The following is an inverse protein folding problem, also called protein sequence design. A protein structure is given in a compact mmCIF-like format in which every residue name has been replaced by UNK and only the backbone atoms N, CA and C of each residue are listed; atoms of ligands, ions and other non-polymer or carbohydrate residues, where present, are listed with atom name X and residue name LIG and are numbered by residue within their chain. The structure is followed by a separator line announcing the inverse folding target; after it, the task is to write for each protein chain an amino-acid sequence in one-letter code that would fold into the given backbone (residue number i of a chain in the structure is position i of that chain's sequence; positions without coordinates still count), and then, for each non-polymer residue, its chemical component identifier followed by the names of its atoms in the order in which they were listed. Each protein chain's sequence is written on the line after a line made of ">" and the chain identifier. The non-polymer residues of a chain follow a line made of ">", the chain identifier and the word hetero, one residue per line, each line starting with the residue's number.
data_IF_059217382765
#
_entry.id   IF_059217382765
#
_cell.length_a   1.000
_cell.length_b   1.000
_cell.length_c   1.000
_cell.angle_alpha   90.00
_cell.angle_beta   90.00
_cell.angle_gamma   90.00
#
_symmetry.space_group_name_H-M   'P 1'
#
loop_
_entity.id
_entity.type
_entity.pdbx_description
1 polymer ?
#
# COMPACT_ATOMS: atom_id res chain seq x y z
N UNK A 1 -2.29 3.65 -18.30
CA UNK A 1 -3.32 2.70 -17.68
C UNK A 1 -2.29 1.30 -16.92
N UNK A 2 -2.80 1.18 -15.08
CA UNK A 2 -2.69 -0.05 -14.72
C UNK A 2 -3.48 -1.36 -15.07
N UNK A 3 -2.39 -2.33 -15.62
CA UNK A 3 -3.14 -3.85 -15.72
C UNK A 3 -4.07 -4.22 -15.15
N UNK A 4 -4.82 -5.17 -15.46
CA UNK A 4 -6.14 -5.54 -15.10
C UNK A 4 -5.46 -6.52 -13.55
N UNK A 5 -4.64 -7.06 -13.80
CA UNK A 5 -3.91 -8.13 -12.45
C UNK A 5 -3.05 -7.10 -11.57
N UNK A 6 -2.64 -6.07 -12.27
CA UNK A 6 -2.07 -4.67 -10.65
C UNK A 6 -3.52 -4.51 -10.11
N UNK A 7 -3.86 -4.08 -10.96
CA UNK A 7 -5.40 -3.78 -10.07
C UNK A 7 -6.30 -4.87 -9.14
N UNK A 8 -7.08 -5.50 -9.34
CA UNK A 8 -6.72 -7.06 -8.75
C UNK A 8 -5.88 -6.98 -8.08
N UNK A 9 -4.79 -7.52 -7.66
CA UNK A 9 -4.39 -7.73 -6.55
C UNK A 9 -4.09 -6.73 -5.24
N UNK A 10 -3.92 -5.29 -6.30
CA UNK A 10 -3.90 -4.55 -5.23
C UNK A 10 -5.85 -4.34 -4.17
N UNK A 11 -6.61 -4.56 -5.09
CA UNK A 11 -7.95 -4.39 -4.43
C UNK A 11 -8.51 -6.10 -3.78
N UNK A 12 -7.58 -7.13 -3.77
CA UNK A 12 -7.79 -8.84 -3.18
C UNK A 12 -7.31 -8.98 -2.38
N UNK A 13 -5.76 -8.28 -2.60
CA UNK A 13 -4.59 -8.62 -1.09
C UNK A 13 -3.42 -7.80 -0.79
N UNK A 14 -3.28 -6.43 -1.28
CA UNK A 14 -2.40 -5.45 -0.54
C UNK A 14 -3.76 -4.88 0.23
N UNK A 15 -4.54 -4.05 -0.23
CA UNK A 15 -5.57 -3.35 0.64
C UNK A 15 -6.03 -4.01 1.77
N UNK A 16 -6.76 -5.03 1.50
CA UNK A 16 -7.06 -6.10 2.67
C UNK A 16 -6.18 -6.46 4.10
N UNK A 17 -4.86 -6.20 3.64
CA UNK A 17 -3.64 -6.13 4.10
C UNK A 17 -2.86 -4.99 5.12
N UNK A 18 -3.50 -3.86 4.48
CA UNK A 18 -3.02 -2.67 4.09
C UNK A 18 -3.76 -1.80 5.63
N UNK A 19 -3.00 -1.27 6.41
CA UNK A 19 -3.33 -0.21 7.42
C UNK A 19 -3.51 1.11 6.56
N UNK A 20 -4.73 1.75 7.43
CA UNK A 20 -5.08 3.13 7.22
C UNK A 20 -3.84 4.09 6.92
N UNK A 21 -2.60 4.13 7.87
CA UNK A 21 -1.35 4.62 7.76
C UNK A 21 -0.33 4.18 6.41
N UNK A 22 -0.73 2.69 6.21
CA UNK A 22 0.35 2.45 5.64
C UNK A 22 -0.18 2.50 3.86
N UNK A 23 -1.55 3.24 4.18
CA UNK A 23 -2.22 3.95 2.48
C UNK A 23 -2.06 5.06 2.35
N UNK A 24 -2.14 6.26 3.34
CA UNK A 24 -1.44 7.64 3.62
C UNK A 24 -0.58 7.79 2.72
N UNK A 25 0.54 6.58 3.86
CA UNK A 25 1.93 6.90 3.42
C UNK A 25 2.39 6.82 2.10
N UNK A 26 1.67 5.93 1.30
CA UNK A 26 2.36 5.94 -0.56
C UNK A 26 1.81 6.54 -0.63
N UNK A 27 0.16 7.11 -0.78
CA UNK A 27 -0.20 8.30 -1.68
C UNK A 27 0.05 9.35 -1.38
N UNK A 28 0.87 9.91 0.12
CA UNK A 28 1.66 10.68 0.07
C UNK A 28 3.19 10.86 -0.59
N UNK A 29 4.13 9.58 -0.67
CA UNK A 29 4.84 9.42 -1.55
C UNK A 29 5.00 9.71 -2.98
N UNK A 30 3.71 8.94 -3.39
CA UNK A 30 3.50 9.48 -4.67
C UNK A 30 3.36 10.18 -4.91
N UNK A 31 2.30 11.29 -4.27
CA UNK A 31 1.85 12.36 -5.28
C UNK A 31 3.37 13.34 -5.00
N UNK A 32 3.51 13.36 -3.86
CA UNK A 32 5.02 14.20 -3.67
C UNK A 32 6.30 14.02 -4.92
N UNK A 33 6.34 13.03 -5.30
CA UNK A 33 7.23 11.96 -6.01
C UNK A 33 8.32 11.86 -5.38
N UNK A 34 8.46 11.25 -3.99
CA UNK A 34 9.43 11.29 -3.41
C UNK A 34 10.39 10.45 -3.51
N UNK A 35 11.52 10.43 -3.50
CA UNK A 35 12.85 9.84 -3.81
C UNK A 35 12.88 8.65 -2.73
N UNK A 36 12.08 8.67 -1.52
CA UNK A 36 12.12 7.48 -0.78
C UNK A 36 11.30 6.53 -0.81
N UNK A 37 10.65 6.44 -2.20
CA UNK A 37 10.38 5.42 -3.54
C UNK A 37 11.05 4.51 -3.55
N UNK A 38 11.58 3.82 -3.94
CA UNK A 38 12.84 2.64 -4.50
C UNK A 38 12.03 1.85 -5.58
N UNK A 39 12.99 1.26 -6.23
CA UNK A 39 12.69 0.01 -6.94
C UNK A 39 14.00 -0.73 -7.03
N UNK A 40 13.37 -2.22 -7.28
CA UNK A 40 14.37 -3.34 -7.65
C UNK A 40 15.45 -4.13 -6.34
N UNK A 41 14.54 -3.15 -5.60
CA UNK A 41 15.06 -3.98 -3.93
C UNK A 41 14.32 -3.59 -3.22
N UNK A 42 13.70 -4.13 -2.13
CA UNK A 42 12.56 -3.90 -1.13
C UNK A 42 13.41 -2.41 -0.27
N UNK A 43 14.68 -2.62 0.83
CA UNK A 43 14.96 -1.47 1.43
C UNK A 43 16.43 -1.41 0.78
N UNK A 44 16.98 -0.24 0.96
CA UNK A 44 17.86 0.08 0.93
C UNK A 44 18.49 1.17 2.26
N UNK A 45 19.02 2.44 2.38
CA UNK A 45 19.65 2.95 3.64
C UNK A 45 17.76 3.82 4.16
N UNK A 46 17.58 3.42 5.54
CA UNK A 46 16.21 3.57 5.67
C UNK A 46 16.02 5.46 5.50
N UNK A 47 14.76 5.80 5.32
CA UNK A 47 13.72 5.44 5.08
C UNK A 47 13.47 4.89 3.30
N UNK A 48 14.29 4.42 2.56
CA UNK A 48 14.11 4.60 1.45
C UNK A 48 13.95 2.58 1.29
N UNK A 49 12.70 2.30 0.86
CA UNK A 49 11.84 1.54 0.39
C UNK A 49 10.91 1.25 -0.54
N UNK A 50 10.74 0.10 -0.89
CA UNK A 50 10.17 0.03 -2.52
C UNK A 50 8.43 -0.59 -1.75
N UNK A 51 7.52 -0.22 -2.35
CA UNK A 51 5.86 -0.23 -2.12
C UNK A 51 5.95 -0.81 -0.85
N UNK A 52 6.02 -2.21 -0.76
CA UNK A 52 5.40 -3.08 0.26
C UNK A 52 6.58 -2.84 1.49
N UNK A 53 7.56 -2.19 1.47
CA UNK A 53 8.67 -1.90 2.94
C UNK A 53 7.72 -0.90 3.00
N UNK A 54 7.56 0.04 2.62
CA UNK A 54 6.50 1.31 3.02
C UNK A 54 4.91 0.81 3.60
N UNK A 55 4.50 -0.13 3.17
CA UNK A 55 3.28 -0.79 3.71
C UNK A 55 4.20 -1.34 5.17
N UNK A 56 5.10 -2.22 5.25
CA UNK A 56 5.44 -2.98 6.07
C UNK A 56 6.15 -2.11 7.22
N UNK A 57 6.12 -1.01 7.20
CA UNK A 57 7.11 -0.09 8.03
C UNK A 57 5.77 0.22 9.01
N UNK A 58 4.32 0.46 8.39
CA UNK A 58 3.16 0.79 8.61
C UNK A 58 2.10 0.06 9.37
N UNK A 59 3.03 -1.39 9.40
CA UNK A 59 1.88 -2.41 9.70
C UNK A 59 2.01 -2.92 11.00
N UNK A 60 1.15 -3.28 11.92
CA UNK A 60 1.38 -3.86 13.28
C UNK A 60 2.28 -5.06 13.72
N UNK A 61 2.29 -5.95 12.86
CA UNK A 61 3.11 -7.03 12.71
C UNK A 61 4.97 -6.93 12.23
N UNK A 62 4.83 -6.07 11.26
CA UNK A 62 6.25 -5.50 10.60
C UNK A 62 6.53 -4.19 10.78
N UNK A 63 6.20 -3.50 11.44
CA UNK A 63 6.96 -2.09 12.31
C UNK A 63 8.18 -2.28 12.71
N UNK A 64 8.17 -2.71 13.60
CA UNK A 64 9.62 -3.01 14.19
C UNK A 64 11.05 -3.38 13.11
N UNK A 65 10.42 -4.02 12.12
CA UNK A 65 11.70 -4.57 11.08
C UNK A 65 12.04 -3.50 10.59
N UNK A 66 13.33 -3.32 10.47
CA UNK A 66 13.77 -2.45 9.47
C UNK A 66 14.24 -2.30 8.47
N UNK A 67 15.06 -3.95 7.46
CA UNK A 67 15.56 -4.19 6.20
C UNK A 67 14.85 -4.94 5.66
N UNK A 68 13.83 -5.73 6.82
CA UNK A 68 12.89 -6.85 6.28
C UNK A 68 11.59 -6.80 6.29
N UNK A 69 10.87 -5.58 6.79
CA UNK A 69 9.25 -5.04 6.67
C UNK A 69 8.91 -5.83 5.63
N UNK A 70 9.14 -5.00 4.47
CA UNK A 70 8.98 -5.18 3.23
C UNK A 70 8.86 -6.51 2.34
N UNK A 71 9.62 -7.78 2.61
CA UNK A 71 9.42 -8.95 2.67
C UNK A 71 8.60 -9.43 3.22
N UNK A 72 8.90 -9.37 4.74
CA UNK A 72 8.29 -10.36 5.58
C UNK A 72 6.35 -9.64 5.41
N UNK A 73 6.27 -8.57 5.32
CA UNK A 73 4.30 -8.18 4.77
C UNK A 73 4.08 -8.55 3.50
N UNK A 74 4.78 -8.70 2.67
CA UNK A 74 4.39 -9.01 1.30
C UNK A 74 4.34 -10.84 1.07
N UNK A 75 5.69 -11.50 2.16
CA UNK A 75 4.92 -13.22 1.93
C UNK A 75 4.18 -13.37 3.48
N UNK A 76 4.61 -12.71 4.46
CA UNK A 76 4.11 -13.42 5.62
C UNK A 76 2.45 -12.87 6.03
N UNK A 77 2.23 -11.29 5.67
CA UNK A 77 1.21 -10.92 5.71
C UNK A 77 0.24 -10.75 5.39
N UNK A 78 0.64 -10.31 3.31
CA UNK A 78 -0.20 -10.67 2.01
C UNK A 78 0.01 -11.92 1.36
N UNK A 79 0.57 -13.13 2.12
CA UNK A 79 0.91 -13.86 1.41
C UNK A 79 0.99 -13.90 -0.30
N UNK A 80 1.69 -13.54 -0.51
CA UNK A 80 2.37 -13.16 -1.94
C UNK A 80 3.63 -13.39 -2.31
N UNK A 81 4.21 -13.86 -3.41
CA UNK A 81 5.74 -14.51 -3.93
C UNK A 81 5.84 -13.11 -4.71
N UNK A 82 7.30 -12.78 -4.35
CA UNK A 82 7.74 -11.65 -4.64
C UNK A 82 8.08 -11.60 -6.17
N UNK A 83 8.37 -13.20 -6.47
CA UNK A 83 8.97 -13.11 -8.13
C UNK A 83 7.60 -13.14 -9.19
N UNK A 84 6.15 -13.30 -8.53
CA UNK A 84 5.22 -13.43 -9.08
C UNK A 84 4.10 -12.42 -8.65
N UNK A 85 3.78 -11.48 -7.77
CA UNK A 85 3.53 -9.96 -7.55
C UNK A 85 3.36 -9.38 -9.02
N UNK A 86 2.35 -8.88 -9.14
CA UNK A 86 2.09 -8.40 -10.35
C UNK A 86 2.68 -6.65 -10.03
N UNK A 87 2.08 -6.65 -8.40
CA UNK A 87 2.31 -4.60 -8.58
C UNK A 87 3.42 -5.12 -8.31
N UNK A 88 4.45 -5.81 -7.63
CA UNK A 88 6.00 -5.80 -7.19
C UNK A 88 6.64 -5.59 -8.95
N UNK A 89 6.08 -6.39 -9.76
CA UNK A 89 6.77 -6.97 -10.98
C UNK A 89 6.72 -5.36 -12.24
N UNK A 90 5.76 -4.85 -12.20
CA UNK A 90 5.53 -3.59 -12.60
C UNK A 90 6.00 -2.57 -12.15
N UNK A 91 5.99 -2.11 -10.93
CA UNK A 91 6.54 -1.69 -10.11
C UNK A 91 8.36 -1.51 -10.41
N UNK A 92 9.15 -2.52 -10.26
CA UNK A 92 10.37 -2.88 -10.76
C UNK A 92 10.45 -2.45 -11.93
N UNK A 93 9.84 -3.04 -12.75
CA UNK A 93 9.70 -2.98 -14.44
C UNK A 93 9.88 -1.54 -14.86
N UNK A 94 8.59 -0.77 -14.51
CA UNK A 94 8.25 0.53 -14.39
C UNK A 94 9.71 1.93 -13.90
N UNK A 95 9.21 1.31 -12.70
CA UNK A 95 10.31 2.50 -12.00
C UNK A 95 9.85 3.49 -10.87
N UNK A 96 9.79 3.82 -10.11
CA UNK A 96 9.68 5.47 -9.22
C UNK A 96 9.91 6.51 -10.26
N UNK A 97 9.99 6.77 -11.45
CA UNK A 97 10.20 7.87 -12.24
C UNK A 97 9.12 8.14 -13.11
N UNK A 98 8.61 6.66 -13.21
CA UNK A 98 7.26 6.49 -14.38
C UNK A 98 6.16 7.57 -13.90
N UNK A 99 5.97 8.38 -14.27
CA UNK A 99 4.86 9.48 -14.00
C UNK A 99 3.30 8.78 -14.42
N UNK A 100 3.48 7.97 -15.17
CA UNK A 100 1.87 7.37 -15.60
C UNK A 100 1.79 6.60 -14.43
N UNK A 101 2.69 5.70 -14.26
CA UNK A 101 2.73 4.58 -13.23
C UNK A 101 2.50 5.40 -11.34
N UNK A 102 2.78 6.14 -11.18
CA UNK A 102 2.88 6.84 -10.42
C UNK A 102 1.18 7.22 -10.11
N UNK A 103 1.13 7.97 -11.21
CA UNK A 103 -0.30 8.83 -11.16
C UNK A 103 -1.27 7.50 -10.85
N UNK A 104 -1.53 6.80 -11.58
CA UNK A 104 -2.34 5.83 -12.16
C UNK A 104 -2.51 4.76 -10.58
N UNK A 105 -1.40 4.30 -10.02
CA UNK A 105 -1.71 3.80 -8.49
C UNK A 105 -2.09 4.78 -7.48
N UNK A 106 -1.13 5.92 -7.65
CA UNK A 106 -2.29 7.12 -6.53
C UNK A 106 -4.08 7.19 -6.51
N UNK A 107 -4.24 7.23 -8.16
CA UNK A 107 -5.96 7.11 -8.47
C UNK A 107 -6.48 5.91 -7.65
N UNK A 108 -6.23 4.73 -7.48
CA UNK A 108 -6.52 4.15 -7.31
C UNK A 108 -6.33 3.17 -5.71
N UNK A 109 -4.88 3.88 -5.24
CA UNK A 109 -4.90 4.39 -3.64
C UNK A 109 -6.18 5.33 -3.04
N UNK A 110 -6.40 6.79 -3.85
CA UNK A 110 -7.42 6.95 -3.58
C UNK A 110 -8.61 6.39 -3.24
N UNK A 111 -9.27 6.06 -4.37
CA UNK A 111 -10.66 5.31 -4.67
C UNK A 111 -10.89 4.56 -3.36
N UNK A 112 -9.50 3.28 -2.73
CA UNK A 112 -9.59 2.73 -1.70
C UNK A 112 -9.66 3.52 -0.28
N UNK A 113 -9.11 4.97 -0.12
CA UNK A 113 -9.22 5.70 1.19
C UNK A 113 -10.37 5.99 0.90
N UNK A 114 -11.08 6.50 -0.16
CA UNK A 114 -12.44 6.68 -0.09
C UNK A 114 -13.31 5.38 0.52
N UNK A 115 -13.51 4.54 -0.35
CA UNK A 115 -14.13 3.93 0.27
C UNK A 115 -14.22 3.09 1.78
N UNK A 116 -12.80 3.34 2.26
CA UNK A 116 -12.47 3.09 3.99
C UNK A 116 -13.44 4.22 4.25
N UNK A 117 -13.68 5.28 4.22
CA UNK A 117 -13.86 6.29 4.81
C UNK A 117 -15.36 6.82 4.73
N UNK A 118 -15.73 6.05 3.28
CA UNK A 118 -17.58 6.03 3.54
C UNK A 118 -17.67 4.13 4.07
N UNK A 119 -17.26 3.60 4.39
CA UNK A 119 -17.44 2.46 5.29
C UNK A 119 -17.82 3.40 7.00
N UNK A 120 -16.45 3.89 7.28
CA UNK A 120 -16.12 4.19 8.60
C UNK A 120 -17.55 5.20 8.61
N UNK A 121 -17.89 5.52 8.07
CA UNK A 121 -19.27 6.96 7.99
C UNK A 121 -20.24 6.19 8.47
N UNK A 122 -21.04 5.08 7.55
CA UNK A 122 -21.57 4.01 7.47
C UNK A 122 -21.71 2.91 9.26
N UNK A 123 -20.38 2.38 9.37
CA UNK A 123 -20.37 2.14 10.80
C UNK A 123 -21.00 3.19 12.10
N UNK A 124 -20.66 4.29 11.67
CA UNK A 124 -20.71 5.52 12.50
C UNK A 124 -22.02 5.62 12.39
N UNK A 125 -22.72 5.74 11.98
CA UNK A 125 -24.45 5.87 11.14
C UNK A 125 -25.53 4.71 12.01
N UNK A 126 -24.60 3.57 12.35
CA UNK A 126 -25.22 2.18 12.64
C UNK A 126 -25.27 2.33 13.92
N UNK A 127 -24.85 3.01 14.47
CA UNK A 127 -24.29 3.15 15.96
C UNK A 127 -24.84 4.13 16.96
N UNK A 128 -25.65 5.26 16.73
CA UNK A 128 -25.87 6.23 17.56
C UNK A 128 -27.00 5.66 18.52
N UNK A 129 -27.73 4.77 18.35
CA UNK A 129 -29.19 4.82 19.10
C UNK A 129 -28.08 3.40 20.41
N UNK A 130 -26.54 2.95 20.58
CA UNK A 130 -25.96 2.57 21.90
C UNK A 130 -25.63 3.42 22.78
N UNK A 131 -26.06 5.14 22.67
CA UNK A 131 -25.90 5.53 23.82
C UNK A 131 -26.94 5.93 24.35
N UNK A 132 -28.37 5.72 24.27
CA UNK A 132 -29.49 5.85 24.56
C UNK A 132 -29.65 4.70 26.37
N UNK A 133 -30.05 5.51 26.74
CA UNK A 133 -29.88 4.53 28.18
C UNK A 133 -30.57 5.27 29.27
#
# INVERSE_FOLDING_TARGET
>A
MLSANVVYELQTVWFPNMTDAGLGRLMDLLESGSPLLIHGCFTRATPMGCLATHVGWHHPRTEHMVHEAGITWLTRVAGLNPATSAVIREWDYRGPHDWRLRSDLLDVLKAEQQSRQRKSERAAKRQPDLVVV
#
